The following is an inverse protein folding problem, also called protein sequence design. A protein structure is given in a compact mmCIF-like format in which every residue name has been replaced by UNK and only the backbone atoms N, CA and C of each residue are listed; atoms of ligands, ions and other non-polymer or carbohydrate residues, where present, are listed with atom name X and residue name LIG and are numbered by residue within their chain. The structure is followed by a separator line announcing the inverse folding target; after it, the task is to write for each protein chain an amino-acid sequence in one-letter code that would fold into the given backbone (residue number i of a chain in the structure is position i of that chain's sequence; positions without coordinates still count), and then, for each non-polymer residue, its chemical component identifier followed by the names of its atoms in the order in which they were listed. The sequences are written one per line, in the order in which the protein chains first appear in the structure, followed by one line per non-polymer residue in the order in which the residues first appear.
data_IF_834781245290
#
_entry.id   IF_834781245290
#
_cell.length_a   1.000
_cell.length_b   1.000
_cell.length_c   1.000
_cell.angle_alpha   90.00
_cell.angle_beta   90.00
_cell.angle_gamma   90.00
#
_symmetry.space_group_name_H-M   'P 1'
#
loop_
_entity.id
_entity.type
_entity.pdbx_description
1 polymer ?
#
# COMPACT_ATOMS: atom_id res chain seq x y z
N UNK A 1 2.96 -22.13 -18.27
CA UNK A 1 3.84 -21.55 -18.94
C UNK A 1 3.43 -20.46 -19.43
N UNK A 2 4.68 -19.81 -19.53
CA UNK A 2 4.43 -17.77 -19.76
C UNK A 2 4.02 -17.53 -21.48
N UNK A 3 4.65 -18.64 -22.09
CA UNK A 3 4.14 -18.94 -23.36
C UNK A 3 2.73 -19.19 -23.65
N UNK A 4 1.88 -19.97 -23.02
CA UNK A 4 0.64 -20.43 -23.02
C UNK A 4 -0.10 -19.19 -22.67
N UNK A 5 0.02 -18.37 -21.51
CA UNK A 5 -0.95 -17.11 -20.78
C UNK A 5 -0.50 -16.00 -21.78
N UNK A 6 0.39 -15.94 -22.67
CA UNK A 6 0.00 -14.71 -23.61
C UNK A 6 -0.76 -15.06 -24.94
N UNK A 7 -0.63 -16.50 -25.08
CA UNK A 7 -1.35 -16.66 -26.52
C UNK A 7 -3.02 -17.22 -25.84
N UNK A 8 -3.77 -17.39 -24.26
CA UNK A 8 -4.59 -16.95 -23.95
C UNK A 8 -4.98 -15.72 -23.85
N UNK A 9 -4.00 -14.70 -23.71
CA UNK A 9 -4.72 -13.14 -23.90
C UNK A 9 -4.76 -12.84 -25.33
N UNK A 10 -3.86 -13.76 -26.03
CA UNK A 10 -4.49 -12.91 -27.51
C UNK A 10 -5.34 -13.70 -28.08
N UNK A 11 -5.88 -14.83 -27.41
CA UNK A 11 -7.37 -15.00 -28.04
C UNK A 11 -8.32 -14.84 -27.43
N UNK A 12 -8.06 -14.27 -26.36
CA UNK A 12 -9.36 -13.58 -25.44
C UNK A 12 -10.15 -12.81 -26.44
N UNK A 13 -11.69 -13.71 -26.18
CA UNK A 13 -12.69 -13.20 -27.17
C UNK A 13 -13.87 -11.98 -25.80
N UNK A 14 -14.88 -11.26 -26.64
CA UNK A 14 -15.50 -10.45 -26.41
C UNK A 14 -16.33 -11.51 -25.17
N UNK A 15 -16.51 -10.65 -24.00
CA UNK A 15 -17.51 -11.03 -22.78
C UNK A 15 -16.52 -12.18 -21.92
N UNK A 16 -15.40 -12.14 -22.28
CA UNK A 16 -14.25 -13.39 -21.34
C UNK A 16 -13.68 -12.12 -20.34
N UNK A 17 -13.57 -12.59 -19.46
CA UNK A 17 -12.75 -12.10 -18.21
C UNK A 17 -11.42 -12.61 -18.00
N UNK A 18 -10.42 -11.67 -18.13
CA UNK A 18 -8.65 -11.91 -18.31
C UNK A 18 -8.60 -11.81 -16.28
N UNK A 19 -8.18 -12.47 -15.17
CA UNK A 19 -7.63 -11.87 -14.51
C UNK A 19 -5.99 -11.79 -14.11
N UNK A 20 -5.08 -10.96 -14.30
CA UNK A 20 -4.00 -11.24 -13.51
C UNK A 20 -3.56 -10.11 -12.66
N UNK A 21 -2.63 -11.20 -11.54
CA UNK A 21 -1.62 -10.61 -10.39
C UNK A 21 -0.80 -9.47 -11.27
N UNK A 22 -0.34 -8.78 -10.30
CA UNK A 22 0.43 -7.59 -10.23
C UNK A 22 1.83 -7.71 -10.81
N UNK A 23 2.06 -9.08 -10.06
CA UNK A 23 3.62 -9.56 -9.83
C UNK A 23 4.02 -10.05 -11.60
N UNK A 24 2.63 -10.63 -12.39
CA UNK A 24 2.93 -11.23 -13.50
C UNK A 24 2.96 -9.49 -14.68
N UNK A 25 2.85 -8.78 -14.77
CA UNK A 25 1.93 -7.48 -15.44
C UNK A 25 3.54 -7.61 -16.85
N UNK A 26 4.58 -7.36 -15.66
CA UNK A 26 5.78 -7.26 -16.71
C UNK A 26 6.40 -8.28 -17.61
N UNK A 27 5.73 -9.65 -17.40
CA UNK A 27 5.86 -10.96 -18.65
C UNK A 27 4.52 -10.82 -19.33
N UNK A 28 3.88 -10.40 -18.91
CA UNK A 28 2.91 -10.33 -20.35
C UNK A 28 2.92 -9.06 -20.65
N UNK A 29 3.69 -7.89 -20.39
CA UNK A 29 3.32 -6.23 -21.16
C UNK A 29 3.11 -6.63 -22.54
N UNK A 30 3.98 -7.57 -23.07
CA UNK A 30 3.11 -7.38 -24.50
C UNK A 30 1.98 -7.79 -25.34
N UNK A 31 1.71 -9.10 -24.61
CA UNK A 31 0.48 -9.35 -25.18
C UNK A 31 -0.52 -8.15 -24.51
N UNK A 32 -0.60 -7.57 -23.01
CA UNK A 32 -1.47 -6.88 -22.33
C UNK A 32 -1.96 -5.09 -23.31
N UNK A 33 -0.26 -4.78 -23.75
CA UNK A 33 -0.61 -3.76 -24.46
C UNK A 33 -0.69 -4.09 -26.50
N UNK A 34 -0.93 -5.48 -26.77
CA UNK A 34 -1.10 -5.51 -28.00
C UNK A 34 -2.62 -5.30 -28.81
N UNK A 35 -3.70 -5.69 -27.43
CA UNK A 35 -5.06 -4.87 -26.99
C UNK A 35 -5.38 -3.56 -26.72
N UNK A 36 -6.90 -3.70 -27.34
CA UNK A 36 -8.09 -2.67 -26.61
C UNK A 36 -8.61 -3.59 -25.74
N UNK A 37 -8.74 -2.64 -24.34
CA UNK A 37 -9.63 -3.87 -23.63
C UNK A 37 -11.01 -3.16 -23.18
N UNK A 38 -12.00 -3.51 -23.08
CA UNK A 38 -13.53 -2.93 -22.78
C UNK A 38 -13.25 -2.67 -21.29
N UNK A 39 -12.87 -3.06 -20.78
CA UNK A 39 -12.54 -2.67 -19.11
C UNK A 39 -11.38 -3.14 -18.34
N UNK A 40 -11.04 -1.91 -17.70
CA UNK A 40 -9.81 -2.43 -16.91
C UNK A 40 -10.16 -2.49 -15.68
N UNK A 41 -10.10 -3.11 -14.74
CA UNK A 41 -10.31 -3.24 -12.86
C UNK A 41 -8.96 -3.44 -12.69
N UNK A 42 -9.04 -2.22 -11.72
CA UNK A 42 -7.64 -2.76 -10.70
C UNK A 42 -7.93 -2.86 -9.31
N UNK A 43 -7.89 -3.56 -8.87
CA UNK A 43 -8.09 -4.04 -7.03
C UNK A 43 -6.80 -3.82 -6.55
N UNK A 44 -6.99 -3.78 -5.31
CA UNK A 44 -5.77 -2.83 -4.63
C UNK A 44 -4.99 -2.22 -5.19
N UNK A 45 -5.72 -0.75 -5.98
CA UNK A 45 -5.05 -0.04 -6.62
C UNK A 45 -3.41 0.81 -6.11
N UNK A 46 -3.85 1.08 -4.97
CA UNK A 46 -2.46 1.16 -4.12
C UNK A 46 -1.40 0.65 -4.59
N UNK A 47 -1.37 -0.17 -5.16
CA UNK A 47 0.12 -1.21 -5.88
C UNK A 47 0.57 0.26 -6.97
N UNK A 48 -0.28 0.84 -7.70
CA UNK A 48 0.36 1.92 -8.74
C UNK A 48 0.53 3.54 -8.04
N UNK A 49 0.67 3.30 -6.63
CA UNK A 49 0.82 4.84 -6.44
C UNK A 49 2.02 5.55 -6.62
N UNK A 50 2.98 4.79 -7.13
CA UNK A 50 4.02 5.60 -7.43
C UNK A 50 4.26 5.18 -8.78
N UNK A 51 3.96 6.36 -9.78
CA UNK A 51 4.06 6.78 -10.87
C UNK A 51 5.04 6.18 -11.82
N UNK A 52 6.25 6.31 -10.86
CA UNK A 52 8.03 5.85 -11.07
C UNK A 52 7.95 4.35 -11.48
N UNK A 53 7.07 3.67 -10.99
CA UNK A 53 7.45 2.03 -11.19
C UNK A 53 7.34 1.31 -12.32
N UNK A 54 7.81 0.44 -12.55
CA UNK A 54 7.87 -0.64 -14.12
C UNK A 54 6.07 -0.55 -13.96
N UNK A 55 5.28 -0.95 -13.31
CA UNK A 55 3.96 -1.89 -12.58
C UNK A 55 2.96 -0.06 -13.71
N UNK A 56 2.94 0.66 -12.79
CA UNK A 56 2.57 1.72 -13.18
C UNK A 56 2.47 2.38 -14.55
N UNK A 57 3.59 2.43 -14.73
CA UNK A 57 4.07 2.82 -16.33
C UNK A 57 3.72 1.71 -17.13
N UNK A 58 3.57 0.69 -17.29
CA UNK A 58 2.58 0.03 -17.99
C UNK A 58 1.43 -0.27 -17.93
N UNK A 59 0.85 -0.28 -17.04
CA UNK A 59 -0.72 -0.49 -16.90
C UNK A 59 -1.36 1.33 -17.11
N UNK A 60 -0.33 2.28 -17.44
CA UNK A 60 -0.52 3.55 -17.82
C UNK A 60 -0.72 3.86 -19.39
N UNK A 61 0.12 2.61 -19.96
CA UNK A 61 0.22 2.23 -21.20
C UNK A 61 -0.73 1.09 -22.16
N UNK A 62 -1.14 0.72 -21.64
CA UNK A 62 -2.68 -0.56 -21.60
C UNK A 62 -3.75 0.68 -21.90
N UNK A 63 -4.34 0.33 -23.54
CA UNK A 63 -5.24 1.03 -24.03
C UNK A 63 -7.06 0.16 -23.93
N UNK A 64 -7.81 1.37 -23.22
CA UNK A 64 -9.39 0.83 -22.83
C UNK A 64 -9.93 1.79 -22.72
N UNK A 65 -11.35 1.69 -23.15
CA UNK A 65 -12.77 2.51 -22.86
C UNK A 65 -12.95 2.45 -21.32
N UNK A 66 -13.08 1.73 -20.53
CA UNK A 66 -13.90 2.27 -19.16
C UNK A 66 -12.55 1.62 -17.97
N UNK A 67 -12.15 2.35 -16.88
CA UNK A 67 -11.17 2.16 -16.41
C UNK A 67 -11.15 2.44 -15.03
N UNK A 68 -11.64 1.40 -14.19
CA UNK A 68 -11.76 1.19 -12.64
C UNK A 68 -11.01 1.04 -11.74
N UNK A 69 -9.68 1.97 -10.65
CA UNK A 69 -9.20 0.97 -9.89
C UNK A 69 -10.43 1.30 -8.62
N UNK A 70 -10.22 0.01 -7.57
CA UNK A 70 -10.29 -0.01 -6.49
C UNK A 70 -9.54 -0.08 -5.34
N UNK A 71 -9.47 0.37 -3.87
CA UNK A 71 -8.82 0.99 -3.62
C UNK A 71 -9.59 1.01 -1.55
N UNK A 72 -8.83 0.46 -0.93
CA UNK A 72 -9.79 0.98 0.73
C UNK A 72 -8.34 2.16 1.38
N UNK A 73 -7.57 1.93 0.60
CA UNK A 73 -6.50 3.74 0.88
C UNK A 73 -6.38 4.20 -0.16
N UNK A 74 -7.14 5.41 -1.35
CA UNK A 74 -6.83 5.84 -2.58
C UNK A 74 -5.88 6.88 -1.88
N UNK A 75 -5.37 7.65 -1.06
CA UNK A 75 -4.10 8.53 -0.43
C UNK A 75 -3.89 8.21 0.89
N UNK A 76 -2.55 7.53 0.72
CA UNK A 76 -1.85 7.41 2.02
C UNK A 76 -1.10 8.85 2.59
N UNK A 77 0.25 9.10 1.52
CA UNK A 77 1.30 9.62 2.18
C UNK A 77 1.24 11.32 1.57
N UNK A 78 1.06 11.21 -0.21
CA UNK A 78 0.92 12.39 -0.36
C UNK A 78 -0.17 12.53 -1.64
N UNK A 79 -0.29 13.82 -2.12
CA UNK A 79 -1.10 13.92 -3.67
C UNK A 79 -0.42 13.38 -5.09
N UNK A 80 0.67 13.07 -4.95
CA UNK A 80 1.49 12.15 -6.23
C UNK A 80 0.54 11.23 -6.00
N UNK A 81 0.25 10.20 -5.58
CA UNK A 81 -0.64 9.20 -5.45
C UNK A 81 -1.61 9.14 -5.95
N UNK A 82 -2.90 10.29 -5.45
CA UNK A 82 -3.54 10.71 -6.19
C UNK A 82 -3.58 10.68 -8.01
N UNK A 83 -2.53 11.68 -7.75
CA UNK A 83 -2.23 11.87 -9.78
C UNK A 83 -2.01 10.31 -9.84
N UNK A 84 -1.28 9.95 -9.73
CA UNK A 84 -0.83 7.91 -10.06
C UNK A 84 -2.00 7.65 -10.91
N UNK A 85 -3.28 7.55 -9.90
CA UNK A 85 -4.12 6.68 -10.23
C UNK A 85 -5.05 7.83 -10.99
N UNK A 86 -5.35 8.79 -10.97
CA UNK A 86 -6.12 9.70 -11.96
C UNK A 86 -5.41 9.73 -13.53
N UNK A 87 -4.28 9.29 -13.35
CA UNK A 87 -3.36 8.98 -14.40
C UNK A 87 -3.98 7.63 -15.40
N UNK A 88 -4.09 6.91 -14.66
CA UNK A 88 -4.61 5.41 -15.42
C UNK A 88 -6.59 5.66 -15.32
N UNK A 89 -7.22 6.45 -14.57
CA UNK A 89 -8.59 6.59 -14.65
C UNK A 89 -8.99 7.11 -15.68
N UNK A 90 -8.52 8.41 -16.06
CA UNK A 90 -8.58 9.35 -17.01
C UNK A 90 -7.23 10.00 -17.41
N UNK A 91 -6.41 9.53 -18.39
CA UNK A 91 -5.04 10.00 -19.09
C UNK A 91 -5.42 11.63 -19.24
N UNK A 92 -4.01 12.63 -18.66
CA UNK A 92 -4.52 13.60 -19.15
C UNK A 92 -5.36 14.84 -18.20
N UNK A 93 -6.26 14.28 -17.87
CA UNK A 93 -7.32 15.09 -17.02
C UNK A 93 -6.22 15.76 -15.69
N UNK A 94 -5.14 15.86 -14.90
CA UNK A 94 -4.40 16.11 -14.06
C UNK A 94 -3.12 16.83 -14.35
N UNK A 95 -3.25 16.56 -15.93
CA UNK A 95 -1.90 17.50 -16.58
C UNK A 95 -0.64 16.40 -16.23
N UNK A 96 0.60 17.37 -16.66
CA UNK A 96 1.98 16.42 -16.31
C UNK A 96 1.94 16.20 -15.02
N UNK A 97 2.92 15.51 -14.04
CA UNK A 97 3.23 15.38 -12.80
C UNK A 97 3.93 16.60 -12.22
N UNK A 98 4.72 17.39 -13.19
CA UNK A 98 5.27 18.57 -12.90
C UNK A 98 4.00 19.82 -12.74
N UNK A 99 3.26 19.95 -13.64
CA UNK A 99 2.00 20.79 -13.45
C UNK A 99 1.20 20.42 -12.46
N UNK A 100 1.25 19.71 -12.22
CA UNK A 100 0.07 19.09 -11.10
C UNK A 100 0.89 19.44 -9.78
N UNK A 101 2.12 19.26 -9.81
CA UNK A 101 2.99 19.58 -8.33
C UNK A 101 2.70 20.83 -8.56
N UNK A 102 3.50 21.49 -9.31
CA UNK A 102 3.11 23.30 -9.37
C UNK A 102 1.76 23.85 -8.79
N UNK A 103 0.94 23.36 -9.25
CA UNK A 103 -0.75 23.75 -9.03
C UNK A 103 -1.04 23.38 -7.84
N UNK A 104 -0.81 22.05 -7.60
CA UNK A 104 -1.24 21.66 -6.00
C UNK A 104 -0.47 21.13 -5.00
N UNK A 105 0.69 20.94 -5.36
CA UNK A 105 2.03 20.58 -4.27
C UNK A 105 1.38 21.49 -3.06
N UNK A 106 0.83 22.70 -3.25
CA UNK A 106 0.93 23.83 -1.56
C UNK A 106 -0.86 23.60 -1.58
N UNK A 107 -1.24 22.31 -2.22
CA UNK A 107 -3.01 22.35 -1.99
C UNK A 107 -3.06 21.79 -0.64
N UNK A 108 -2.04 21.07 0.47
CA UNK A 108 -2.56 20.69 1.75
C UNK A 108 -2.19 21.87 2.60
N UNK A 109 -1.67 23.08 2.27
CA UNK A 109 -1.32 24.03 2.79
C UNK A 109 -2.94 25.16 2.63
N UNK A 110 -3.21 25.28 1.63
CA UNK A 110 -4.36 25.95 0.97
C UNK A 110 -5.64 25.47 0.96
N UNK A 111 -6.42 26.10 1.11
CA UNK A 111 -7.74 25.34 1.31
C UNK A 111 -8.49 25.70 -0.03
N UNK A 112 -7.99 26.32 -0.90
CA UNK A 112 -8.63 27.17 -2.15
C UNK A 112 -8.18 25.98 -3.19
N UNK A 113 -6.71 25.46 -2.86
CA UNK A 113 -6.08 24.34 -4.01
C UNK A 113 -6.71 23.39 -3.23
N UNK A 114 -7.05 22.97 -2.25
CA UNK A 114 -7.67 22.14 -1.97
C UNK A 114 -9.39 21.90 -2.69
N UNK A 115 -10.01 22.85 -2.29
CA UNK A 115 -11.33 22.75 -2.94
C UNK A 115 -11.32 23.11 -4.79
N UNK A 116 -10.45 23.45 -5.43
CA UNK A 116 -10.13 22.90 -7.20
C UNK A 116 -9.95 21.64 -7.15
N UNK A 117 -8.95 21.12 -6.47
CA UNK A 117 -8.68 19.77 -6.85
C UNK A 117 -10.07 18.93 -6.45
N UNK A 118 -10.76 18.99 -5.36
CA UNK A 118 -11.68 18.11 -5.06
C UNK A 118 -12.71 18.46 -6.12
N UNK A 119 -12.84 19.70 -6.43
CA UNK A 119 -14.21 19.47 -7.59
C UNK A 119 -13.43 19.24 -9.26
N UNK A 120 -12.28 18.94 -9.29
CA UNK A 120 -11.72 18.31 -10.37
C UNK A 120 -12.34 16.92 -9.96
N UNK A 121 -11.99 16.33 -9.31
CA UNK A 121 -11.62 15.07 -8.74
C UNK A 121 -13.19 13.76 -8.44
N UNK A 122 -13.95 14.91 -7.75
CA UNK A 122 -15.00 14.83 -6.62
C UNK A 122 -16.48 13.13 -8.30
N UNK A 123 -16.52 14.12 -9.05
CA UNK A 123 -17.14 13.07 -10.20
C UNK A 123 -16.49 11.85 -10.38
N UNK A 124 -15.59 11.17 -10.29
CA UNK A 124 -14.75 10.36 -10.42
C UNK A 124 -14.63 9.28 -9.61
N UNK A 125 -15.13 9.72 -7.70
CA UNK A 125 -14.66 9.27 -6.59
C UNK A 125 -16.11 8.68 -6.05
N UNK A 126 -16.11 7.34 -6.11
CA UNK A 126 -16.95 6.90 -4.85
C UNK A 126 -16.71 6.82 -3.84
N UNK A 127 -16.39 6.69 -2.76
CA UNK A 127 -16.26 6.37 -1.46
C UNK A 127 -17.24 5.61 -0.48
N UNK A 128 -17.46 4.57 0.22
CA UNK A 128 -18.49 4.49 0.84
C UNK A 128 -17.90 4.01 2.42
N UNK A 129 -18.39 4.52 3.47
CA UNK A 129 -18.14 3.36 4.47
C UNK A 129 -18.87 2.59 4.69
N UNK A 130 -18.51 1.46 5.48
CA UNK A 130 -18.81 0.15 5.95
C UNK A 130 -20.49 0.54 6.94
N UNK A 131 -20.34 1.41 7.61
CA UNK A 131 -21.48 1.76 8.68
C UNK A 131 -22.61 2.45 7.74
N UNK A 132 -21.80 3.10 6.56
CA UNK A 132 -23.50 3.64 5.71
C UNK A 132 -23.75 2.46 4.47
N UNK A 133 -23.32 1.36 4.79
CA UNK A 133 -23.83 0.90 3.46
C UNK A 133 -24.60 -0.90 4.11
N UNK A 134 -24.11 -1.23 5.31
CA UNK A 134 -24.53 -2.17 6.27
C UNK A 134 -24.48 -1.89 7.59
N UNK A 135 -25.94 -1.39 7.59
CA UNK A 135 -26.46 -0.89 8.71
C UNK A 135 -27.38 -2.04 9.63
N UNK A 136 -26.95 -3.15 9.42
CA UNK A 136 -26.99 -4.52 9.98
C UNK A 136 -25.73 -4.87 10.89
N UNK A 137 -24.48 -4.29 10.61
CA UNK A 137 -23.87 -4.61 11.59
C UNK A 137 -23.68 -3.92 12.74
N UNK A 138 -23.28 -4.77 13.79
CA UNK A 138 -23.34 -4.10 15.15
C UNK A 138 -22.02 -2.87 15.46
N UNK A 139 -22.25 -1.83 16.01
CA UNK A 139 -21.12 -1.13 16.27
C UNK A 139 -19.60 -1.69 16.13
N UNK A 140 -18.60 -0.97 16.06
CA UNK A 140 -17.22 -1.59 16.29
C UNK A 140 -16.88 -1.69 17.61
N UNK A 141 -17.03 -2.26 18.69
CA UNK A 141 -16.17 -1.80 19.74
C UNK A 141 -14.74 -2.34 19.53
N UNK A 142 -13.62 -1.49 19.66
CA UNK A 142 -12.42 -1.94 20.50
C UNK A 142 -11.90 -1.55 21.68
N UNK A 143 -11.22 -2.56 22.16
CA UNK A 143 -10.68 -3.05 23.46
C UNK A 143 -9.15 -3.12 23.09
N UNK A 144 -8.34 -1.99 23.60
CA UNK A 144 -7.10 -1.49 24.05
C UNK A 144 -6.75 -2.57 25.49
N UNK A 145 -5.59 -4.07 25.07
CA UNK A 145 -5.80 -4.45 26.13
C UNK A 145 -3.48 -3.70 25.95
N UNK A 146 -3.08 -3.38 27.12
CA UNK A 146 -1.95 -3.10 28.06
C UNK A 146 -1.13 -4.42 28.34
N UNK A 147 -0.18 -5.00 27.57
CA UNK A 147 0.51 -6.27 28.59
C UNK A 147 2.07 -5.60 28.52
N UNK A 148 2.40 -6.05 30.18
CA UNK A 148 3.88 -5.77 30.57
C UNK A 148 4.32 -6.88 30.06
N UNK A 149 5.97 -6.45 29.56
CA UNK A 149 7.38 -7.41 28.94
C UNK A 149 7.31 -8.26 30.12
N UNK A 150 7.43 -9.50 30.87
CA UNK A 150 8.33 -10.26 32.02
C UNK A 150 9.73 -9.46 31.82
N UNK A 151 9.92 -9.58 33.44
CA UNK A 151 11.62 -8.79 33.47
C UNK A 151 12.37 -9.42 32.62
N UNK A 152 12.34 -10.63 31.91
CA UNK A 152 13.91 -11.24 31.08
C UNK A 152 13.89 -10.92 30.08
N UNK A 153 12.57 -10.20 29.39
CA UNK A 153 11.70 -10.03 27.79
C UNK A 153 12.00 -8.25 28.01
N UNK A 154 11.87 -7.56 29.16
CA UNK A 154 12.39 -6.44 29.50
C UNK A 154 13.82 -5.83 29.29
N UNK A 155 14.51 -7.25 30.24
CA UNK A 155 16.15 -6.88 30.01
C UNK A 155 16.41 -7.14 28.33
N UNK A 156 15.82 -7.98 27.80
CA UNK A 156 16.58 -7.92 26.31
C UNK A 156 15.37 -7.15 25.74
N UNK A 157 14.53 -6.40 25.94
CA UNK A 157 14.44 -5.73 25.37
C UNK A 157 15.52 -4.05 24.98
N UNK A 158 15.41 -3.75 26.39
CA UNK A 158 16.32 -2.52 27.05
C UNK A 158 18.13 -3.08 26.33
N UNK A 159 18.54 -4.09 26.45
CA UNK A 159 19.73 -4.42 25.56
C UNK A 159 19.73 -3.93 24.47
N UNK A 160 18.46 -4.77 23.57
CA UNK A 160 18.49 -4.17 22.26
C UNK A 160 18.60 -3.38 21.77
N UNK A 161 17.41 -2.46 22.30
CA UNK A 161 17.26 -0.96 22.31
C UNK A 161 18.59 0.57 22.39
N UNK A 162 19.57 -0.27 23.63
CA UNK A 162 20.75 0.37 23.60
C UNK A 162 21.93 0.29 22.57
N UNK A 163 22.08 -1.04 22.05
CA UNK A 163 22.61 -1.80 20.77
C UNK A 163 22.05 -0.55 19.46
N UNK A 164 20.29 -0.83 19.24
CA UNK A 164 20.53 0.08 18.15
C UNK A 164 20.17 1.69 18.41
N UNK A 165 20.14 2.74 19.35
CA UNK A 165 20.73 3.71 19.70
C UNK A 165 22.35 3.95 19.30
N UNK A 166 23.28 2.89 20.12
CA UNK A 166 24.38 3.49 19.69
C UNK A 166 24.61 3.09 18.27
N UNK A 167 24.37 1.92 17.06
CA UNK A 167 24.04 2.10 15.91
C UNK A 167 23.57 3.54 15.28
N UNK A 168 22.86 3.60 15.37
CA UNK A 168 21.84 4.85 14.89
C UNK A 168 23.34 6.28 15.44
N UNK A 169 24.12 6.18 16.31
CA UNK A 169 24.72 7.42 16.63
C UNK A 169 26.04 7.13 15.75
N UNK A 170 26.23 6.00 15.78
CA UNK A 170 27.61 6.11 15.43
C UNK A 170 27.26 5.78 13.54
N UNK A 171 26.45 6.22 12.61
CA UNK A 171 26.03 6.09 11.43
C UNK A 171 26.43 6.95 10.32
N UNK A 172 27.07 7.35 10.22
CA UNK A 172 27.30 8.28 9.23
C UNK A 172 26.65 8.07 7.48
N UNK A 173 25.43 9.23 7.82
CA UNK A 173 24.71 9.53 6.38
C UNK A 173 23.43 8.22 6.19
N UNK A 174 23.30 6.99 7.16
CA UNK A 174 23.18 6.11 7.13
C UNK A 174 21.87 5.58 8.23
N UNK A 175 21.45 6.89 9.30
CA UNK A 175 21.26 6.60 10.16
C UNK A 175 19.38 6.24 10.25
N UNK A 176 18.41 6.81 9.17
CA UNK A 176 17.27 6.32 9.12
C UNK A 176 17.26 4.83 8.57
N UNK A 177 18.13 4.35 7.86
CA UNK A 177 17.69 3.14 7.91
C UNK A 177 17.98 2.40 9.25
N UNK A 178 18.73 2.86 10.08
CA UNK A 178 19.53 1.73 11.08
C UNK A 178 18.59 2.01 11.94
N UNK A 179 17.52 3.52 11.99
CA UNK A 179 16.46 3.20 12.53
C UNK A 179 15.47 2.54 12.66
N UNK A 180 15.09 2.46 11.18
CA UNK A 180 14.22 1.38 10.76
C UNK A 180 13.97 -0.52 10.93
N UNK A 181 15.67 -0.21 10.65
CA UNK A 181 15.71 -2.04 11.07
C UNK A 181 15.61 -1.95 12.58
N UNK A 182 16.05 -0.72 13.31
CA UNK A 182 16.16 -1.26 14.90
C UNK A 182 14.54 -1.05 15.21
N UNK A 183 13.74 -0.23 14.85
CA UNK A 183 12.37 -0.65 14.86
C UNK A 183 11.94 -1.87 15.01
N UNK A 184 12.22 -2.18 13.54
CA UNK A 184 11.77 -3.65 12.94
C UNK A 184 12.29 -4.73 14.12
N UNK A 185 13.70 -4.12 14.52
CA UNK A 185 13.87 -5.92 15.42
C UNK A 185 12.95 -5.60 16.65
N UNK A 186 13.15 -4.25 17.15
CA UNK A 186 12.23 -3.79 18.31
C UNK A 186 10.86 -4.89 18.65
N UNK A 187 10.40 -3.88 17.40
CA UNK A 187 8.63 -4.77 16.91
C UNK A 187 8.88 -6.51 17.24
N UNK A 188 9.59 -6.40 16.40
CA UNK A 188 9.76 -8.43 16.82
C UNK A 188 9.97 -9.03 18.44
N UNK A 189 10.55 -8.47 19.22
CA UNK A 189 10.88 -8.89 20.42
C UNK A 189 9.88 -8.60 21.15
N UNK A 190 9.23 -7.84 20.87
CA UNK A 190 7.85 -7.24 21.47
C UNK A 190 6.62 -7.77 20.88
N UNK A 191 6.49 -9.27 19.62
CA UNK A 191 5.58 -9.93 19.38
C UNK A 191 6.18 -11.19 19.80
N UNK A 192 7.40 -11.80 19.95
CA UNK A 192 8.32 -12.87 20.67
C UNK A 192 9.50 -13.07 20.71
N UNK A 193 9.71 -12.79 21.85
CA UNK A 193 11.60 -12.99 21.76
C UNK A 193 12.59 -13.77 20.82
N UNK A 194 11.74 -15.25 20.55
CA UNK A 194 12.14 -16.01 19.91
C UNK A 194 12.40 -15.38 18.35
N UNK A 195 11.65 -14.61 17.87
CA UNK A 195 11.86 -14.12 15.93
C UNK A 195 13.25 -13.04 16.19
N UNK A 196 14.03 -12.81 17.25
CA UNK A 196 15.27 -12.04 17.51
C UNK A 196 15.92 -12.94 17.95
N UNK A 197 15.89 -13.85 18.81
CA UNK A 197 16.90 -14.44 19.84
C UNK A 197 16.11 -16.10 19.57
N UNK A 198 16.26 -17.05 18.55
CA UNK A 198 15.87 -17.76 18.03
C UNK A 198 16.08 -19.37 19.65
N UNK A 199 17.21 -18.77 20.38
CA UNK A 199 17.38 -19.76 21.42
C UNK A 199 16.47 -19.37 22.45
N UNK A 200 15.82 -18.37 22.64
CA UNK A 200 14.87 -18.05 23.63
C UNK A 200 13.79 -19.36 23.92
N UNK A 201 13.68 -19.65 24.98
CA UNK A 201 13.28 -20.91 25.42
C UNK A 201 11.95 -20.71 26.35
N UNK A 202 11.37 -19.72 26.60
CA UNK A 202 10.45 -19.33 27.16
C UNK A 202 9.23 -18.85 26.19
N UNK A 203 8.16 -18.48 26.99
CA UNK A 203 7.05 -18.05 26.17
C UNK A 203 7.11 -16.77 26.33
N UNK A 204 5.99 -15.89 24.99
CA UNK A 204 6.08 -14.62 25.05
C UNK A 204 4.75 -14.04 25.96
N UNK A 205 5.20 -13.00 26.87
CA UNK A 205 4.19 -12.07 27.42
C UNK A 205 3.32 -12.07 26.72
N UNK A 206 3.23 -11.60 25.25
CA UNK A 206 1.77 -11.32 24.14
C UNK A 206 1.36 -12.13 23.72
N UNK A 207 2.28 -13.31 23.27
CA UNK A 207 1.42 -14.75 22.89
C UNK A 207 0.70 -15.31 24.00
N UNK A 208 1.43 -15.47 24.86
CA UNK A 208 0.08 -15.47 26.20
C UNK A 208 -0.96 -14.94 26.35
N UNK A 209 -0.82 -13.57 26.61
CA UNK A 209 -1.89 -12.74 26.58
C UNK A 209 -3.05 -13.14 25.16
N UNK A 210 -2.51 -13.62 24.24
CA UNK A 210 -2.92 -13.05 23.32
C UNK A 210 -4.16 -15.26 22.76
N UNK A 211 -3.33 -15.72 23.62
CA UNK A 211 -4.07 -17.20 24.12
C UNK A 211 -4.97 -16.99 25.02
N UNK A 212 -4.88 -16.18 26.03
CA UNK A 212 -5.70 -16.52 26.92
C UNK A 212 -7.14 -15.38 26.33
N UNK A 213 -7.18 -14.59 25.43
CA UNK A 213 -8.23 -14.23 25.00
C UNK A 213 -9.18 -15.14 23.70
N UNK A 214 -8.38 -16.29 23.28
CA UNK A 214 -8.82 -16.91 22.48
C UNK A 214 -10.01 -18.25 23.31
#
# INVERSE_FOLDING_TARGET
NPAERETLIQEARAGQIILVNYGMLGSLAQALKSRHWASMVLDEAQQIKNAGTQRAKLLFQLEGDFRLPLSGTPIENHLGELWSLFTFINPGLLGSLGEFKRRFGKAVKDPRHMAMLRAVISPFILRRLKQQVLTELPDKTEIIHHISLSPEERQLYEATRREVVQQVQSADGRALMHVLSGLTRLRRLCCSPQLVMPEWSQTSSKLDEAMALL
#
